data_IF_537030175500
#
_entry.id   IF_537030175500
#
_cell.length_a   1.000
_cell.length_b   1.000
_cell.length_c   1.000
_cell.angle_alpha   90.00
_cell.angle_beta   90.00
_cell.angle_gamma   90.00
#
_symmetry.space_group_name_H-M   'P 1'
#
loop_
_entity.id
_entity.type
_entity.pdbx_description
1 polymer ?
#
# COMPACT_ATOMS: atom_id res chain seq x y z
N UNK A 1 16.14 7.04 2.52
CA UNK A 1 15.58 7.11 3.92
C UNK A 1 14.18 6.50 4.16
N UNK A 2 14.03 5.36 5.03
CA UNK A 2 12.71 4.33 5.07
C UNK A 2 12.18 5.17 5.78
N UNK A 3 10.54 5.27 5.82
CA UNK A 3 9.86 6.38 6.86
C UNK A 3 9.45 8.19 6.23
N UNK A 4 9.96 8.18 4.82
CA UNK A 4 9.34 9.28 4.43
C UNK A 4 8.09 9.74 4.06
N UNK A 5 7.59 10.62 3.65
CA UNK A 5 6.04 11.07 3.91
C UNK A 5 5.89 10.39 2.44
N UNK A 6 4.59 9.28 2.28
CA UNK A 6 4.54 8.86 1.02
C UNK A 6 5.20 6.92 1.19
N UNK A 7 5.50 6.53 2.33
CA UNK A 7 5.45 5.37 2.59
C UNK A 7 4.28 5.11 3.80
N UNK A 8 3.46 3.80 3.54
CA UNK A 8 2.95 3.38 4.60
C UNK A 8 3.60 2.00 4.88
N UNK A 9 4.02 1.45 6.32
CA UNK A 9 5.01 0.13 6.40
C UNK A 9 3.90 -1.10 6.90
N UNK A 10 4.01 -2.23 5.97
CA UNK A 10 3.04 -3.41 6.24
C UNK A 10 3.88 -4.28 7.04
N UNK A 11 4.77 -4.32 7.42
CA UNK A 11 5.65 -5.34 7.92
C UNK A 11 6.22 -6.37 7.10
N UNK A 12 5.91 -7.43 7.35
CA UNK A 12 6.11 -9.17 6.73
C UNK A 12 5.11 -9.93 6.23
N UNK A 13 3.78 -8.88 5.11
CA UNK A 13 3.17 -10.47 4.68
C UNK A 13 3.53 -11.50 4.63
N UNK A 14 2.45 -12.81 4.82
CA UNK A 14 2.77 -14.14 4.76
C UNK A 14 3.25 -14.06 2.91
N UNK A 15 2.56 -13.38 2.18
CA UNK A 15 2.75 -13.61 1.22
C UNK A 15 3.26 -12.63 -0.09
N UNK A 16 4.28 -12.27 0.93
CA UNK A 16 5.91 -11.42 0.27
C UNK A 16 6.97 -12.01 1.21
N UNK A 17 8.14 -11.97 0.45
CA UNK A 17 9.08 -12.39 0.70
C UNK A 17 10.22 -11.48 1.75
N UNK A 18 9.86 -10.32 1.67
CA UNK A 18 10.30 -9.59 2.64
C UNK A 18 9.42 -8.54 3.43
N UNK A 19 10.02 -7.94 4.25
CA UNK A 19 9.37 -7.00 4.70
C UNK A 19 9.56 -5.61 3.74
N UNK A 20 8.54 -5.08 4.02
CA UNK A 20 7.47 -4.29 2.76
C UNK A 20 6.59 -3.21 3.25
N UNK A 21 6.56 -1.94 2.44
CA UNK A 21 5.90 -1.00 2.61
C UNK A 21 5.10 -0.51 1.41
N UNK A 22 3.69 0.10 1.44
CA UNK A 22 2.76 0.55 0.44
C UNK A 22 3.60 2.59 -0.16
N UNK A 23 4.02 1.77 -1.53
CA UNK A 23 4.37 3.84 -1.55
C UNK A 23 2.91 3.99 -2.14
N UNK A 24 2.55 5.01 -1.26
CA UNK A 24 1.33 5.96 -1.63
C UNK A 24 1.45 6.79 -2.92
N UNK A 25 2.98 7.75 -2.99
CA UNK A 25 2.89 8.62 -4.02
C UNK A 25 2.77 8.05 -5.42
N UNK A 26 2.82 6.78 -5.42
CA UNK A 26 2.75 5.96 -6.98
C UNK A 26 1.17 5.43 -7.07
N UNK A 27 0.49 6.49 -6.39
CA UNK A 27 -1.04 5.91 -6.21
C UNK A 27 -1.83 6.53 -7.90
N UNK A 28 -2.17 5.47 -8.58
CA UNK A 28 -2.31 5.22 -10.11
C UNK A 28 -3.84 4.46 -10.27
N UNK A 29 -4.39 4.79 -11.06
CA UNK A 29 -5.68 3.38 -12.24
C UNK A 29 -4.38 2.83 -12.66
N UNK A 30 -4.86 1.68 -13.07
CA UNK A 30 -4.06 0.44 -13.71
C UNK A 30 -5.31 -0.34 -14.56
N UNK A 31 -4.79 -0.82 -15.71
CA UNK A 31 -5.88 -1.36 -16.61
C UNK A 31 -6.01 -2.75 -15.93
N UNK A 32 -7.40 -3.43 -15.65
CA UNK A 32 -7.53 -4.57 -14.89
C UNK A 32 -6.90 -5.91 -15.94
N UNK A 33 -6.62 -5.67 -16.74
CA UNK A 33 -5.79 -7.06 -17.68
C UNK A 33 -4.42 -7.15 -16.94
N UNK A 34 -3.99 -6.11 -16.49
CA UNK A 34 -2.79 -6.16 -16.00
C UNK A 34 -2.60 -6.83 -15.09
N UNK A 35 -3.59 -7.36 -13.64
CA UNK A 35 -3.61 -7.81 -12.93
C UNK A 35 -3.65 -9.46 -13.43
N UNK A 36 -2.24 -9.80 -12.80
CA UNK A 36 -2.22 -11.69 -13.37
C UNK A 36 -2.38 -12.10 -11.85
N UNK A 37 -2.64 -11.77 -11.02
CA UNK A 37 -2.56 -12.91 -9.79
C UNK A 37 -3.03 -11.98 -8.40
N UNK A 38 -3.97 -12.06 -7.54
CA UNK A 38 -4.02 -11.93 -6.27
C UNK A 38 -2.86 -12.65 -5.37
N UNK A 39 -2.22 -12.26 -4.79
CA UNK A 39 -0.99 -12.38 -3.62
C UNK A 39 -2.01 -12.33 -2.34
N UNK A 40 -2.65 -11.66 -2.00
CA UNK A 40 -3.19 -11.86 -0.68
C UNK A 40 -4.29 -10.87 -0.34
N UNK A 41 -4.64 -10.51 1.10
CA UNK A 41 -5.10 -9.49 1.55
C UNK A 41 -4.39 -8.95 2.47
N UNK A 42 -4.71 -7.43 2.62
CA UNK A 42 -3.87 -7.05 3.90
C UNK A 42 -4.95 -7.29 5.21
N UNK A 43 -5.21 -6.58 6.29
CA UNK A 43 -5.80 -6.87 7.63
C UNK A 43 -6.67 -5.72 7.19
N UNK A 44 -7.68 -5.62 7.34
CA UNK A 44 -8.91 -4.17 7.26
C UNK A 44 -8.50 -3.01 7.70
N UNK A 45 -8.04 -3.07 9.40
CA UNK A 45 -7.04 -1.76 10.50
C UNK A 45 -6.05 -1.16 9.23
N UNK A 46 -5.16 -2.25 8.94
CA UNK A 46 -3.96 -1.73 7.54
C UNK A 46 -4.24 -1.15 6.80
N UNK A 47 -5.47 -1.65 6.33
CA UNK A 47 -5.92 -0.67 4.52
C UNK A 47 -6.62 0.30 5.32
N UNK A 48 -7.42 0.40 6.63
CA UNK A 48 -7.80 2.00 6.87
C UNK A 48 -6.81 3.22 7.30
N UNK A 49 -5.52 2.70 7.95
CA UNK A 49 -4.30 3.42 7.66
C UNK A 49 -3.72 3.55 6.37
N UNK A 50 -3.57 2.75 5.31
CA UNK A 50 -2.92 2.98 3.85
C UNK A 50 -4.47 4.28 3.47
N UNK A 51 -5.47 4.01 3.53
CA UNK A 51 -6.42 5.41 3.14
C UNK A 51 -6.78 6.61 3.77
N UNK A 52 -5.92 6.42 4.96
CA UNK A 52 -5.98 7.70 5.77
C UNK A 52 -4.58 8.43 5.79
N UNK A 53 -3.50 7.81 4.55
CA UNK A 53 -2.28 8.59 4.69
C UNK A 53 -2.52 8.66 3.29
N UNK A 54 -3.59 8.21 2.47
CA UNK A 54 -3.86 8.64 0.83
C UNK A 54 -4.30 10.21 1.09
N UNK A 55 -5.78 10.08 1.81
CA UNK A 55 -6.69 11.46 2.10
C UNK A 55 -5.53 12.19 2.46
N UNK A 56 -4.71 12.36 3.22
CA UNK A 56 -3.28 13.18 3.67
C UNK A 56 -2.90 13.86 2.47
N UNK A 57 -2.06 12.78 1.81
CA UNK A 57 -1.50 13.06 0.95
C UNK A 57 -2.05 13.48 -0.29
N UNK A 58 -3.61 13.70 -0.10
CA UNK A 58 -4.46 14.59 -1.60
C UNK A 58 -5.15 15.79 -0.77
N UNK A 59 -4.89 16.21 0.34
CA UNK A 59 -5.35 17.16 1.11
C UNK A 59 -6.82 16.67 1.17
N UNK A 60 -7.29 15.49 1.38
CA UNK A 60 -9.07 15.49 1.68
C UNK A 60 -9.00 15.30 3.02
#
# INVERSE_FOLDING_TARGET
MRGLRGEVDIGKPRWLPKHSAVNIQGFASIDQHALIRRLGKLPDAQLAEIKAAIRELLGL
#
